data_IF_686192227260
#
_entry.id   IF_686192227260
#
_cell.length_a   1.000
_cell.length_b   1.000
_cell.length_c   1.000
_cell.angle_alpha   90.00
_cell.angle_beta   90.00
_cell.angle_gamma   90.00
#
_symmetry.space_group_name_H-M   'P 1'
#
loop_
_entity.id
_entity.type
_entity.pdbx_description
1 polymer ?
#
# COMPACT_ATOMS: atom_id res chain seq x y z
N UNK A 1 20.49 1.64 10.60
CA UNK A 1 19.31 1.13 11.01
C UNK A 1 18.32 1.87 10.44
N UNK A 2 17.30 1.02 10.54
CA UNK A 2 15.61 1.71 9.87
C UNK A 2 15.71 2.63 10.79
N UNK A 3 15.26 4.00 9.94
CA UNK A 3 15.17 5.39 10.41
C UNK A 3 15.16 5.84 11.36
N UNK A 4 16.44 5.55 11.87
CA UNK A 4 16.65 6.21 13.55
C UNK A 4 15.57 5.57 14.54
N UNK A 5 15.26 4.35 14.27
CA UNK A 5 14.31 4.36 15.31
C UNK A 5 14.55 3.51 16.25
N UNK A 6 14.23 3.04 17.30
CA UNK A 6 14.72 2.18 18.41
C UNK A 6 14.48 0.49 18.17
N UNK A 7 15.12 -0.34 18.22
CA UNK A 7 14.61 -1.56 17.65
C UNK A 7 13.92 -2.50 18.70
N UNK A 8 13.31 -1.92 19.67
CA UNK A 8 12.50 -2.31 20.92
C UNK A 8 10.98 -2.53 19.99
N UNK A 9 10.62 -1.65 18.81
CA UNK A 9 9.82 -2.12 17.87
C UNK A 9 9.86 -3.89 17.16
N UNK A 10 10.69 -4.33 16.99
CA UNK A 10 11.21 -5.49 16.82
C UNK A 10 10.53 -6.65 17.24
N UNK A 11 9.88 -7.09 16.84
CA UNK A 11 9.24 -8.22 17.71
C UNK A 11 9.82 -9.31 17.12
N UNK A 12 10.39 -9.78 15.96
CA UNK A 12 11.25 -11.11 15.94
C UNK A 12 12.52 -10.24 14.80
N UNK A 13 13.09 -11.66 15.24
CA UNK A 13 14.62 -11.37 13.89
C UNK A 13 14.30 -12.62 13.38
N UNK A 14 14.55 -12.62 11.95
CA UNK A 14 14.07 -13.58 10.77
C UNK A 14 15.16 -13.79 9.87
N UNK A 15 15.74 -15.12 9.84
CA UNK A 15 17.03 -15.65 9.06
C UNK A 15 16.09 -16.95 7.93
N UNK A 16 15.28 -17.10 8.45
CA UNK A 16 14.46 -18.31 6.83
C UNK A 16 13.04 -18.48 7.01
N UNK A 17 12.70 -18.74 5.85
CA UNK A 17 11.10 -19.11 5.56
C UNK A 17 10.64 -19.97 4.94
N UNK A 18 9.24 -20.58 5.33
CA UNK A 18 9.13 -21.73 5.05
C UNK A 18 8.11 -21.24 3.91
N UNK A 19 8.28 -21.75 2.75
CA UNK A 19 6.99 -22.05 1.37
C UNK A 19 6.36 -22.94 1.31
N UNK A 20 5.05 -23.10 1.46
CA UNK A 20 4.03 -24.28 1.24
C UNK A 20 3.24 -24.01 0.10
N UNK A 21 3.48 -24.78 -0.95
CA UNK A 21 2.44 -25.04 -2.09
C UNK A 21 1.09 -25.61 -2.08
N UNK A 22 0.20 -25.46 -2.82
CA UNK A 22 -0.85 -26.38 -2.67
C UNK A 22 -0.61 -28.17 -3.29
N UNK A 23 0.39 -27.78 -3.31
CA UNK A 23 0.67 -29.32 -3.74
C UNK A 23 1.54 -29.86 -2.73
N UNK A 24 1.53 -29.19 -1.25
CA UNK A 24 2.36 -29.67 -0.04
C UNK A 24 3.40 -29.57 -0.25
N UNK A 25 4.31 -29.47 -1.45
CA UNK A 25 5.75 -28.93 -1.59
C UNK A 25 6.44 -27.91 -0.49
N UNK A 26 7.36 -28.39 0.35
CA UNK A 26 7.90 -27.61 1.15
C UNK A 26 9.17 -26.47 0.88
N UNK A 27 9.13 -25.47 0.52
CA UNK A 27 10.56 -24.80 -0.17
C UNK A 27 11.00 -24.08 1.06
N UNK A 28 12.22 -24.39 1.54
CA UNK A 28 13.31 -23.39 3.11
C UNK A 28 13.75 -22.35 1.60
N UNK A 29 13.60 -21.00 2.21
CA UNK A 29 14.45 -20.05 1.66
C UNK A 29 14.92 -19.38 3.04
N UNK A 30 16.78 -19.08 3.09
CA UNK A 30 17.34 -18.48 4.21
C UNK A 30 18.26 -19.61 4.85
N UNK A 31 18.99 -19.23 6.04
CA UNK A 31 20.05 -19.85 6.67
C UNK A 31 20.20 -19.56 7.89
N UNK A 32 21.23 -19.24 8.56
CA UNK A 32 21.87 -18.73 10.00
C UNK A 32 21.51 -17.19 10.07
N UNK A 33 21.97 -16.57 8.81
CA UNK A 33 22.21 -14.99 8.71
C UNK A 33 20.67 -14.42 8.95
N UNK A 34 20.27 -13.07 9.81
CA UNK A 34 19.43 -12.39 10.11
C UNK A 34 19.27 -11.61 8.62
N UNK A 35 18.11 -11.86 7.99
CA UNK A 35 17.88 -11.01 6.94
C UNK A 35 16.74 -10.26 6.96
N UNK A 36 15.96 -10.33 8.06
CA UNK A 36 14.62 -8.98 8.07
C UNK A 36 14.16 -9.29 9.65
N UNK A 37 13.38 -8.32 9.64
CA UNK A 37 12.88 -7.99 11.03
C UNK A 37 11.29 -7.86 10.56
N UNK A 38 10.66 -8.68 11.81
CA UNK A 38 9.46 -8.27 12.26
C UNK A 38 9.06 -7.35 13.46
N UNK A 39 8.03 -6.54 12.53
CA UNK A 39 8.28 -5.20 13.92
C UNK A 39 6.53 -4.79 13.86
N UNK A 40 6.19 -4.18 15.11
CA UNK A 40 5.37 -3.72 15.68
C UNK A 40 4.90 -1.79 14.56
N UNK A 41 3.88 -2.40 13.56
CA UNK A 41 3.63 -1.36 12.56
C UNK A 41 3.33 -0.44 13.33
N UNK A 42 2.63 -0.42 14.07
CA UNK A 42 1.62 0.68 15.22
C UNK A 42 2.55 1.53 15.80
N UNK A 43 2.74 0.84 16.57
CA UNK A 43 4.07 1.72 17.25
C UNK A 43 5.62 2.29 16.09
N UNK A 44 5.88 1.60 15.10
CA UNK A 44 6.97 2.19 14.05
C UNK A 44 6.13 3.43 13.62
N UNK A 45 4.92 3.27 12.75
CA UNK A 45 4.29 4.24 12.53
C UNK A 45 3.94 5.65 13.30
N UNK A 46 3.81 5.42 14.01
CA UNK A 46 3.81 6.30 15.51
C UNK A 46 5.16 7.10 15.75
N UNK A 47 6.13 6.33 15.81
CA UNK A 47 7.11 6.54 16.31
C UNK A 47 7.94 7.63 14.87
N UNK A 48 7.42 7.32 13.79
CA UNK A 48 8.01 8.08 12.48
C UNK A 48 6.95 9.37 12.45
N UNK A 49 6.00 9.37 12.64
CA UNK A 49 4.96 10.14 12.52
C UNK A 49 5.52 11.31 13.88
N UNK A 50 5.98 11.41 15.24
CA UNK A 50 6.30 11.75 16.09
C UNK A 50 7.70 12.14 15.79
N UNK A 51 8.64 11.84 15.24
CA UNK A 51 9.64 12.41 14.27
C UNK A 51 9.72 13.17 13.35
N UNK A 52 8.21 12.96 12.44
CA UNK A 52 8.46 14.17 11.49
C UNK A 52 7.93 15.56 12.26
N UNK A 53 7.09 15.12 13.41
CA UNK A 53 6.06 16.18 14.14
C UNK A 53 7.51 17.50 14.53
N UNK A 54 8.52 16.63 15.27
CA UNK A 54 9.32 16.79 16.01
C UNK A 54 10.59 17.83 15.41
N UNK A 55 10.43 17.40 13.69
CA UNK A 55 10.98 18.13 12.84
C UNK A 55 10.59 19.27 12.21
N UNK A 56 9.54 19.70 13.06
CA UNK A 56 8.36 20.82 12.74
C UNK A 56 7.41 20.74 11.59
N UNK A 57 6.81 19.51 11.46
CA UNK A 57 6.04 18.77 9.94
C UNK A 57 4.77 19.20 11.02
N UNK A 58 3.78 20.06 10.35
CA UNK A 58 1.99 20.31 10.65
C UNK A 58 2.00 19.04 10.59
N UNK A 59 1.24 18.07 11.58
CA UNK A 59 0.69 17.10 11.53
C UNK A 59 -1.07 17.63 11.23
N UNK A 60 -1.96 16.94 10.91
CA UNK A 60 -3.22 16.80 10.57
C UNK A 60 -3.96 15.73 10.62
N UNK A 61 -4.84 15.15 11.57
CA UNK A 61 -5.64 14.09 11.89
C UNK A 61 -6.54 14.02 11.62
N UNK A 62 -7.58 13.15 11.85
CA UNK A 62 -9.20 13.10 11.23
C UNK A 62 -9.23 13.88 9.95
N UNK A 63 -8.07 13.83 9.30
CA UNK A 63 -8.43 13.90 7.79
C UNK A 63 -8.00 13.03 6.95
N UNK A 64 -8.91 13.59 5.62
CA UNK A 64 -9.29 12.64 4.66
C UNK A 64 -9.06 13.60 3.74
N UNK A 65 -8.00 13.52 2.44
CA UNK A 65 -7.92 14.13 1.46
C UNK A 65 -9.05 13.91 0.64
N UNK A 66 -10.37 14.31 0.10
CA UNK A 66 -11.11 14.01 -0.99
C UNK A 66 -11.15 14.39 -1.74
N UNK A 67 -10.11 15.77 -2.68
CA UNK A 67 -9.76 16.23 -4.14
C UNK A 67 -8.53 16.91 -4.30
N UNK A 68 -8.39 17.37 -5.83
CA UNK A 68 -8.12 18.77 -5.87
C UNK A 68 -8.78 19.75 -6.74
N UNK A 69 -8.33 20.92 -6.71
CA UNK A 69 -9.24 21.82 -7.58
C UNK A 69 -8.66 21.33 -9.19
N UNK A 70 -10.13 21.46 -9.42
CA UNK A 70 -10.41 20.99 -11.15
C UNK A 70 -9.71 21.77 -12.34
N UNK A 71 -8.66 22.36 -12.13
CA UNK A 71 -8.13 22.72 -13.14
C UNK A 71 -7.15 22.50 -13.05
N UNK A 72 -6.85 21.31 -12.19
CA UNK A 72 -5.15 20.31 -13.04
C UNK A 72 -5.89 18.98 -13.50
N UNK A 73 -6.93 18.66 -13.39
CA UNK A 73 -7.89 17.82 -14.22
C UNK A 73 -8.55 18.17 -15.51
N UNK A 74 -8.83 19.72 -16.21
CA UNK A 74 -9.17 20.20 -17.30
C UNK A 74 -7.47 19.70 -17.92
N UNK A 75 -6.32 20.07 -17.56
CA UNK A 75 -4.99 19.89 -18.76
C UNK A 75 -5.00 18.73 -18.97
N UNK A 76 -4.73 17.86 -17.95
CA UNK A 76 -4.55 16.21 -18.62
C UNK A 76 -5.84 15.39 -19.56
N UNK A 77 -6.92 16.08 -19.34
CA UNK A 77 -7.89 15.58 -20.16
C UNK A 77 -8.05 16.48 -21.58
N UNK A 78 -7.93 17.85 -21.83
CA UNK A 78 -7.68 18.42 -22.80
C UNK A 78 -6.61 18.08 -23.79
N UNK A 79 -5.44 17.51 -22.70
CA UNK A 79 -4.04 17.51 -23.54
C UNK A 79 -4.55 15.52 -23.80
N UNK A 80 -5.00 14.80 -23.38
CA UNK A 80 -5.04 13.58 -24.18
C UNK A 80 -6.13 13.47 -24.99
N UNK A 81 -7.10 14.35 -24.97
CA UNK A 81 -7.99 14.35 -25.87
C UNK A 81 -7.69 15.38 -27.60
N UNK A 82 -6.58 16.42 -27.15
CA UNK A 82 -6.28 16.95 -28.23
C UNK A 82 -5.23 16.54 -29.36
N UNK A 83 -4.03 15.07 -29.01
CA UNK A 83 -3.67 14.12 -29.37
C UNK A 83 -4.54 13.11 -30.24
N UNK A 84 -5.73 12.78 -30.25
CA UNK A 84 -6.64 11.80 -31.13
C UNK A 84 -7.50 12.99 -32.13
N UNK A 85 -6.41 14.09 -32.28
CA UNK A 85 -7.38 14.87 -33.35
C UNK A 85 -6.36 15.75 -34.11
N UNK A 86 -6.25 15.16 -35.50
CA UNK A 86 -4.90 15.63 -35.84
C UNK A 86 -5.44 17.14 -36.57
N UNK A 87 -4.98 18.21 -35.49
CA UNK A 87 -5.58 20.01 -35.87
C UNK A 87 -3.62 20.18 -35.93
N UNK A 88 -3.63 20.58 -37.25
CA UNK A 88 -2.58 21.59 -37.75
C UNK A 88 -3.02 23.12 -37.26
N UNK A 89 -1.92 23.57 -36.45
CA UNK A 89 -2.14 24.73 -35.37
C UNK A 89 -2.42 25.72 -36.69
N UNK A 90 -3.15 26.50 -37.38
CA UNK A 90 -2.56 27.86 -37.89
C UNK A 90 -2.37 28.97 -36.40
N UNK A 91 -1.49 29.75 -36.70
CA UNK A 91 -0.58 30.59 -36.17
C UNK A 91 0.05 30.12 -34.67
N UNK A 92 1.51 30.64 -34.86
CA UNK A 92 2.49 30.55 -33.76
C UNK A 92 2.61 30.68 -32.40
N UNK A 93 1.62 30.27 -31.72
CA UNK A 93 1.62 29.43 -30.17
C UNK A 93 1.63 28.46 -29.81
N UNK A 94 3.02 28.44 -29.21
CA UNK A 94 3.44 27.20 -28.68
C UNK A 94 2.34 26.08 -27.69
N UNK A 95 2.30 24.93 -27.85
CA UNK A 95 1.69 24.15 -26.82
C UNK A 95 2.05 24.42 -25.51
N UNK A 96 3.19 24.80 -24.90
CA UNK A 96 4.08 25.53 -23.55
C UNK A 96 2.65 26.78 -23.10
N UNK A 97 2.69 27.43 -24.38
CA UNK A 97 2.10 28.84 -23.56
C UNK A 97 0.87 28.84 -22.95
N UNK A 98 0.04 27.80 -23.62
CA UNK A 98 -1.04 27.72 -23.21
C UNK A 98 -1.49 26.77 -22.31
N UNK A 99 -0.40 25.74 -22.31
CA UNK A 99 -0.53 25.56 -20.91
C UNK A 99 0.17 26.74 -19.82
N UNK A 100 0.84 27.08 -19.85
CA UNK A 100 1.47 28.13 -19.10
C UNK A 100 0.38 29.04 -18.68
N UNK A 101 -0.26 29.51 -19.09
CA UNK A 101 -1.47 30.46 -19.14
C UNK A 101 -2.83 29.95 -18.82
N UNK A 102 -2.91 28.76 -18.82
CA UNK A 102 -3.50 28.07 -17.80
C UNK A 102 -3.93 27.28 -16.51
N UNK A 103 -2.61 27.34 -16.11
CA UNK A 103 -1.87 27.83 -14.53
C UNK A 103 -1.26 28.40 -13.81
N UNK A 104 -1.68 29.17 -13.98
CA UNK A 104 -1.21 30.87 -13.66
C UNK A 104 -1.80 31.12 -11.83
N UNK A 105 -1.14 29.78 -10.93
CA UNK A 105 -0.91 29.36 -9.77
C UNK A 105 -0.38 28.31 -9.80
N UNK A 106 1.26 28.53 -9.44
CA UNK A 106 2.21 27.30 -9.00
C UNK A 106 1.75 26.36 -8.09
N UNK A 107 0.62 26.18 -7.64
CA UNK A 107 -0.29 25.42 -6.20
C UNK A 107 -1.42 24.77 -6.57
N UNK A 108 -1.26 23.67 -5.92
CA UNK A 108 -1.91 22.68 -6.43
C UNK A 108 -2.63 22.78 -5.11
N UNK A 109 -4.37 23.19 -5.11
CA UNK A 109 -5.14 23.41 -3.99
C UNK A 109 -5.73 21.55 -3.80
N UNK A 110 -5.47 21.32 -1.94
CA UNK A 110 -6.51 19.87 -2.12
C UNK A 110 -7.62 20.40 -1.32
N UNK A 111 -8.35 19.81 -1.52
CA UNK A 111 -9.80 19.55 -0.55
C UNK A 111 -9.79 18.43 0.54
N UNK A 112 -10.02 18.31 1.49
CA UNK A 112 -10.22 17.56 2.58
C UNK A 112 -10.73 17.39 3.64
N UNK A 113 -11.77 16.32 3.98
CA UNK A 113 -12.98 16.46 4.87
C UNK A 113 -11.94 16.01 6.76
N UNK A 114 -12.34 17.07 7.36
CA UNK A 114 -11.71 16.77 8.30
C UNK A 114 -12.59 17.20 9.45
N UNK A 115 -12.99 16.33 10.73
CA UNK A 115 -14.26 16.73 11.64
C UNK A 115 -15.77 17.08 10.80
N UNK A 116 -16.02 15.98 9.91
CA UNK A 116 -16.61 16.52 8.94
C UNK A 116 -16.91 17.92 8.22
N UNK A 117 -15.96 18.57 8.31
CA UNK A 117 -16.18 19.51 7.24
C UNK A 117 -15.09 19.67 6.37
N UNK A 118 -15.27 20.61 5.22
CA UNK A 118 -14.16 20.31 4.10
C UNK A 118 -13.57 21.81 4.25
N UNK A 119 -12.12 21.49 4.46
CA UNK A 119 -11.22 22.10 4.06
C UNK A 119 -10.47 22.35 3.42
N UNK A 120 -9.49 23.21 2.74
CA UNK A 120 -8.89 23.50 1.45
C UNK A 120 -6.89 23.62 1.77
N UNK A 121 -6.15 23.07 1.67
CA UNK A 121 -4.91 23.78 1.57
C UNK A 121 -4.33 23.99 0.26
N UNK A 122 -3.35 24.82 0.07
CA UNK A 122 -2.35 24.92 -0.80
C UNK A 122 -1.09 24.50 -0.52
N UNK A 123 -0.79 24.00 -2.26
CA UNK A 123 0.62 23.34 -1.71
C UNK A 123 2.13 23.33 -3.00
N UNK A 124 2.72 23.28 -3.17
CA UNK A 124 3.54 23.21 -4.82
C UNK A 124 3.51 21.86 -5.16
N UNK A 125 3.99 21.03 -4.23
CA UNK A 125 4.13 19.46 -4.58
C UNK A 125 3.35 18.46 -3.72
N UNK A 126 2.51 18.04 -3.84
CA UNK A 126 1.93 16.78 -3.49
C UNK A 126 2.13 15.65 -3.31
N UNK A 127 2.41 14.57 -2.67
CA UNK A 127 3.08 13.15 -2.54
C UNK A 127 1.81 12.22 -1.89
N UNK A 128 1.68 11.08 -2.74
CA UNK A 128 0.57 10.32 -2.74
C UNK A 128 1.02 9.28 -1.68
N UNK A 129 0.78 8.87 -0.57
CA UNK A 129 1.26 7.90 0.33
C UNK A 129 0.00 7.51 0.91
N UNK A 130 -1.40 7.34 0.16
CA UNK A 130 -2.20 6.67 0.58
C UNK A 130 -2.37 5.45 0.17
N UNK A 131 -1.55 4.37 -0.30
CA UNK A 131 -1.16 2.71 -0.50
C UNK A 131 -2.03 2.61 -1.54
N UNK A 132 -2.44 1.38 -1.99
CA UNK A 132 -2.30 0.68 -3.11
C UNK A 132 -3.40 1.17 -4.03
N UNK A 133 -4.46 1.57 -3.35
CA UNK A 133 -6.14 1.94 -4.36
C UNK A 133 -5.83 3.39 -4.06
N UNK A 134 -4.63 4.33 -4.22
CA UNK A 134 -4.47 5.97 -3.93
C UNK A 134 -5.32 6.30 -4.80
N UNK A 135 -6.15 7.54 -4.13
CA UNK A 135 -7.23 8.41 -4.45
C UNK A 135 -6.35 9.29 -5.48
N UNK A 136 -5.39 10.28 -4.69
CA UNK A 136 -3.94 10.92 -4.76
C UNK A 136 -3.79 10.52 -6.78
N UNK A 137 -3.20 9.03 -6.72
CA UNK A 137 -2.87 8.81 -8.38
C UNK A 137 -3.99 9.11 -9.15
N UNK A 138 -5.36 8.38 -8.57
CA UNK A 138 -6.30 8.92 -9.64
C UNK A 138 -6.38 10.60 -10.01
N UNK A 139 -6.33 11.01 -8.96
CA UNK A 139 -6.90 12.58 -9.53
C UNK A 139 -5.88 12.82 -10.34
N UNK A 140 -4.73 12.49 -10.65
CA UNK A 140 -3.60 12.90 -11.79
C UNK A 140 -3.37 11.73 -13.05
N UNK A 141 -4.16 10.85 -12.73
CA UNK A 141 -4.84 9.92 -13.79
C UNK A 141 -3.20 9.53 -14.35
N UNK A 142 -2.61 8.77 -13.51
CA UNK A 142 -1.21 7.83 -13.28
C UNK A 142 -2.25 6.39 -13.07
N UNK A 143 -1.03 5.59 -14.14
CA UNK A 143 -1.41 4.58 -13.91
C UNK A 143 -1.39 3.55 -12.73
N UNK A 144 -2.33 2.82 -12.62
CA UNK A 144 -3.02 2.02 -11.63
C UNK A 144 -2.08 0.45 -11.86
N UNK A 145 -1.40 0.02 -10.91
CA UNK A 145 -0.76 -1.12 -10.81
C UNK A 145 -1.65 -2.39 -11.40
N UNK A 146 -1.06 -2.88 -12.74
CA UNK A 146 -1.85 -3.91 -13.20
C UNK A 146 -2.15 -5.35 -12.61
N UNK A 147 -1.11 -5.85 -11.82
CA UNK A 147 -2.08 -6.68 -10.35
C UNK A 147 -1.73 -6.16 -9.09
N UNK A 148 -2.80 -6.70 -8.73
CA UNK A 148 -2.42 -6.89 -6.84
C UNK A 148 -3.10 -7.89 -6.09
N UNK A 149 -1.49 -8.04 -5.51
CA UNK A 149 -1.69 -9.44 -4.79
C UNK A 149 -2.33 -9.51 -3.25
N UNK A 150 -3.34 -9.85 -3.30
CA UNK A 150 -3.95 -10.36 -1.78
C UNK A 150 -3.17 -11.23 -0.70
N UNK A 151 -2.71 -10.40 0.19
CA UNK A 151 -2.41 -11.68 0.99
C UNK A 151 -3.17 -11.72 2.72
N UNK A 152 -2.84 -12.68 3.04
CA UNK A 152 -3.79 -13.09 4.72
C UNK A 152 -2.86 -13.12 5.46
N UNK A 153 -2.57 -12.39 6.56
CA UNK A 153 -1.76 -12.61 7.37
C UNK A 153 -1.95 -12.88 8.64
N UNK A 154 -1.70 -14.41 9.42
CA UNK A 154 -1.88 -14.91 10.30
C UNK A 154 -0.59 -14.92 11.57
N UNK A 155 -0.40 -14.47 12.90
CA UNK A 155 0.20 -14.83 13.46
C UNK A 155 -0.18 -15.82 14.33
N UNK A 156 0.82 -16.92 14.53
CA UNK A 156 0.82 -17.84 14.87
C UNK A 156 1.64 -18.36 15.67
N UNK A 157 1.59 -18.83 16.96
CA UNK A 157 2.72 -19.08 17.99
C UNK A 157 2.75 -20.70 17.69
N UNK A 158 3.31 -21.65 16.76
CA UNK A 158 3.64 -22.86 16.41
C UNK A 158 5.37 -22.62 17.05
N UNK A 159 5.03 -24.24 17.84
CA UNK A 159 6.18 -24.91 17.73
C UNK A 159 6.64 -25.88 17.09
N UNK A 160 7.51 -25.21 16.34
CA UNK A 160 7.67 -25.74 14.47
C UNK A 160 9.30 -26.54 14.75
N UNK A 161 8.64 -28.14 14.77
CA UNK A 161 9.75 -28.96 16.02
C UNK A 161 10.69 -29.31 14.19
N UNK A 162 11.24 -29.19 13.98
CA UNK A 162 12.52 -29.25 12.54
C UNK A 162 12.63 -30.79 13.06
N UNK A 163 11.99 -31.70 12.72
CA UNK A 163 12.63 -33.16 12.58
C UNK A 163 13.87 -33.49 11.19
N UNK A 164 14.60 -32.99 11.55
CA UNK A 164 15.68 -33.32 10.58
C UNK A 164 15.16 -34.49 9.36
N UNK A 165 15.26 -34.33 8.18
CA UNK A 165 14.49 -35.33 7.28
C UNK A 165 15.30 -36.28 6.65
N UNK A 166 14.88 -36.97 7.80
CA UNK A 166 15.31 -39.12 7.91
C UNK A 166 14.45 -39.48 8.37
N UNK A 167 13.11 -39.76 7.89
CA UNK A 167 11.66 -40.44 8.54
C UNK A 167 10.61 -40.18 8.16
N UNK A 168 9.80 -41.08 7.78
CA UNK A 168 8.47 -40.61 7.01
C UNK A 168 7.46 -40.31 8.30
N UNK A 169 6.78 -39.66 7.88
CA UNK A 169 5.39 -39.70 8.18
C UNK A 169 5.21 -38.34 9.16
N UNK A 170 4.55 -37.06 8.79
CA UNK A 170 3.70 -36.57 9.37
C UNK A 170 2.32 -35.83 8.70
N UNK A 171 1.57 -36.97 9.44
CA UNK A 171 -0.39 -36.71 9.07
C UNK A 171 -0.35 -35.52 9.66
N UNK A 172 -1.40 -34.65 8.62
CA UNK A 172 -1.77 -33.75 9.68
C UNK A 172 -3.18 -33.97 9.93
N UNK A 173 -3.15 -33.95 10.65
CA UNK A 173 -4.20 -34.75 11.85
C UNK A 173 -5.20 -33.00 12.25
N UNK A 174 -6.13 -32.45 11.22
CA UNK A 174 -6.80 -31.81 11.40
C UNK A 174 -8.18 -31.88 12.61
N UNK A 175 -8.08 -31.57 13.58
CA UNK A 175 -9.51 -32.40 14.36
C UNK A 175 -10.54 -31.15 14.27
N UNK A 176 -10.98 -31.83 13.39
CA UNK A 176 -12.53 -31.29 13.31
C UNK A 176 -13.25 -32.05 14.00
N UNK A 177 -13.53 -30.83 15.05
CA UNK A 177 -14.53 -31.23 16.03
C UNK A 177 -15.44 -29.21 16.20
N UNK A 178 -16.29 -28.84 15.13
CA UNK A 178 -17.40 -28.91 15.76
C UNK A 178 -18.55 -28.98 14.57
N UNK A 179 -18.92 -30.32 13.50
CA UNK A 179 -20.07 -30.02 12.85
C UNK A 179 -20.91 -30.99 13.43
N UNK A 180 -21.87 -30.39 14.08
CA UNK A 180 -22.86 -31.24 14.81
C UNK A 180 -24.05 -30.99 13.54
N UNK A 181 -24.53 -32.33 12.70
CA UNK A 181 -25.39 -32.56 12.04
C UNK A 181 -25.32 -32.54 10.45
N UNK A 182 -25.41 -33.30 9.70
CA UNK A 182 -26.27 -33.85 9.40
C UNK A 182 -26.03 -35.20 8.83
N UNK A 183 -26.74 -37.05 8.99
CA UNK A 183 -26.93 -38.00 8.47
C UNK A 183 -25.84 -38.61 7.20
N UNK A 184 -25.22 -39.80 7.32
CA UNK A 184 -24.83 -40.75 6.58
C UNK A 184 -25.91 -41.40 5.70
N UNK A 185 -25.20 -41.38 4.57
CA UNK A 185 -25.73 -42.85 3.68
C UNK A 185 -24.75 -43.33 2.34
N UNK A 186 -24.43 -44.25 3.32
CA UNK A 186 -23.66 -44.81 2.39
C UNK A 186 -24.06 -46.22 2.91
N UNK A 187 -24.69 -47.36 1.95
CA UNK A 187 -24.88 -48.79 1.85
C UNK A 187 -24.84 -49.57 0.29
N UNK A 188 -24.85 -50.75 0.03
CA UNK A 188 -23.06 -51.12 0.81
C UNK A 188 -21.95 -51.31 -0.30
#
# INVERSE_FOLDING_TARGET
PLTNVSEEIILSKLNRAYIYTKSGKKILIGDSKIRAVAIDRERFDKLLADQAMNSGVKYIMNAKAIGIDDRVKYTSNVLKNKINKNYTFKNNITKSDIVKNLINEDNITIKFLRNNREEKIKSKLLIGADGVNSDVAKWFDLEKPKEIINALTFDINLDIFDKKPSEKSCLFKASTATWAHLLALMSP
#
